data_IF_018075530502
#
_entry.id   IF_018075530502
#
_cell.length_a   1.000
_cell.length_b   1.000
_cell.length_c   1.000
_cell.angle_alpha   90.00
_cell.angle_beta   90.00
_cell.angle_gamma   90.00
#
_symmetry.space_group_name_H-M   'P 1'
#
loop_
_entity.id
_entity.type
_entity.pdbx_description
1 polymer ?
#
# COMPACT_ATOMS: atom_id res chain seq x y z
N UNK A 1 2.51 -11.06 5.67
CA UNK A 1 3.63 -10.57 5.65
C UNK A 1 3.83 -10.34 7.50
N UNK A 2 4.86 -10.65 7.96
CA UNK A 2 5.50 -10.30 9.44
C UNK A 2 5.68 -8.75 10.34
N UNK A 3 5.18 -8.67 10.62
CA UNK A 3 4.71 -6.74 11.20
C UNK A 3 5.70 -6.55 12.46
N UNK A 4 6.29 -5.59 12.27
CA UNK A 4 7.33 -4.97 13.43
C UNK A 4 6.69 -3.57 13.88
N UNK A 5 6.19 -3.20 15.09
CA UNK A 5 6.12 -1.73 15.44
C UNK A 5 7.44 -1.91 16.52
N UNK A 6 8.04 -0.42 16.80
CA UNK A 6 8.48 -0.11 17.72
C UNK A 6 7.62 -0.36 19.35
N UNK A 7 8.49 -0.32 20.49
CA UNK A 7 7.69 -0.79 21.65
C UNK A 7 6.69 0.12 22.25
N UNK A 8 7.06 1.66 21.73
CA UNK A 8 6.34 2.94 22.12
C UNK A 8 5.06 2.89 20.81
N UNK A 9 5.04 2.22 19.86
CA UNK A 9 3.59 2.21 19.26
C UNK A 9 2.62 1.65 18.93
N UNK A 10 1.56 2.09 18.47
CA UNK A 10 0.13 1.73 18.65
C UNK A 10 0.06 0.06 18.89
N UNK A 11 -0.36 0.08 19.75
CA UNK A 11 -0.92 -1.40 20.39
C UNK A 11 -2.48 -2.12 19.42
N UNK A 12 -1.81 -3.49 18.77
CA UNK A 12 -2.96 -4.29 18.03
C UNK A 12 -2.77 -4.71 17.25
N UNK A 13 -2.03 -4.83 16.35
CA UNK A 13 -1.52 -5.19 15.12
C UNK A 13 -0.30 -5.81 14.62
N UNK A 14 0.54 -5.63 15.15
CA UNK A 14 1.89 -5.56 15.44
C UNK A 14 2.73 -5.98 16.48
N UNK A 15 3.80 -6.89 16.41
CA UNK A 15 5.07 -7.37 17.66
C UNK A 15 5.69 -5.95 17.85
N UNK A 16 5.57 -5.60 19.21
CA UNK A 16 6.42 -4.38 20.05
C UNK A 16 7.93 -5.08 19.85
N UNK A 17 8.48 -4.46 19.43
CA UNK A 17 9.92 -5.16 19.70
C UNK A 17 11.45 -3.29 20.09
N UNK A 18 12.13 -3.79 21.08
CA UNK A 18 13.17 -2.78 21.25
C UNK A 18 14.68 -3.17 21.08
N UNK A 19 15.47 -2.51 20.33
CA UNK A 19 16.75 -2.92 20.52
C UNK A 19 17.33 -4.04 19.41
N UNK A 20 18.34 -4.14 19.49
CA UNK A 20 18.92 -5.28 18.42
C UNK A 20 18.40 -6.53 18.52
N UNK A 21 18.62 -7.40 20.01
CA UNK A 21 18.37 -8.67 20.19
C UNK A 21 16.82 -9.12 20.17
N UNK A 22 16.34 -7.89 20.13
CA UNK A 22 14.42 -8.25 20.14
C UNK A 22 14.00 -8.44 18.69
N UNK A 23 14.78 -7.24 17.53
CA UNK A 23 14.63 -6.72 16.28
C UNK A 23 15.03 -8.46 15.90
N UNK A 24 16.08 -8.76 15.94
CA UNK A 24 16.52 -10.20 15.42
C UNK A 24 16.16 -11.52 15.53
N UNK A 25 15.64 -11.41 16.81
CA UNK A 25 14.66 -12.69 17.42
C UNK A 25 13.75 -12.38 16.63
N UNK A 26 12.75 -11.21 16.46
CA UNK A 26 11.39 -11.13 16.09
C UNK A 26 11.13 -11.70 14.39
N UNK A 27 12.31 -10.80 13.98
CA UNK A 27 12.09 -10.87 12.16
C UNK A 27 12.44 -12.39 11.65
N UNK A 28 14.05 -13.15 12.88
CA UNK A 28 13.82 -14.87 12.42
C UNK A 28 12.99 -15.37 12.98
N UNK A 29 11.89 -15.06 13.73
CA UNK A 29 10.88 -15.72 14.01
C UNK A 29 9.76 -15.52 12.78
N UNK A 30 9.54 -14.59 13.04
CA UNK A 30 8.47 -14.56 11.04
C UNK A 30 8.98 -14.86 9.89
N UNK A 31 10.02 -14.88 9.65
CA UNK A 31 10.44 -15.33 8.64
C UNK A 31 10.27 -17.05 8.78
N UNK A 32 10.85 -17.59 9.74
CA UNK A 32 9.99 -19.47 10.23
C UNK A 32 9.15 -19.34 10.15
N UNK A 33 7.85 -18.41 10.29
CA UNK A 33 6.91 -19.14 10.33
C UNK A 33 6.02 -18.64 8.93
N UNK A 34 6.67 -18.01 8.01
CA UNK A 34 6.36 -18.42 6.78
C UNK A 34 5.73 -17.02 5.81
N UNK A 35 6.58 -15.89 6.91
CA UNK A 35 6.32 -14.01 6.31
C UNK A 35 7.44 -14.05 5.09
N UNK A 36 6.77 -13.57 3.95
CA UNK A 36 7.17 -13.74 2.57
C UNK A 36 8.06 -12.10 2.65
N UNK A 37 7.22 -11.08 3.86
CA UNK A 37 7.88 -9.72 3.69
C UNK A 37 7.74 -9.57 5.18
N UNK A 38 8.88 -8.54 5.67
CA UNK A 38 9.13 -8.37 7.05
C UNK A 38 8.54 -7.03 6.64
N UNK A 39 6.84 -6.26 7.70
CA UNK A 39 7.16 -5.09 7.87
C UNK A 39 7.40 -4.30 8.41
N UNK A 40 7.50 -2.63 8.75
CA UNK A 40 7.71 -2.10 10.17
C UNK A 40 6.94 -1.04 9.71
N UNK A 41 6.41 -0.56 11.38
CA UNK A 41 6.07 0.54 11.14
C UNK A 41 6.78 1.61 11.61
N UNK A 42 7.48 2.23 10.60
CA UNK A 42 8.38 3.00 10.81
C UNK A 42 7.65 4.33 11.25
N UNK A 43 6.50 4.72 11.18
CA UNK A 43 5.76 6.08 12.08
C UNK A 43 4.61 5.77 12.40
N UNK A 44 3.93 6.24 12.94
CA UNK A 44 2.73 6.35 13.77
C UNK A 44 1.55 6.00 12.12
N UNK A 45 0.36 5.94 12.57
CA UNK A 45 -0.43 4.76 11.42
C UNK A 45 -1.62 6.55 10.80
N UNK A 46 -1.76 7.28 11.65
CA UNK A 46 -2.49 8.46 11.26
C UNK A 46 -2.26 9.39 12.40
N UNK A 47 -1.99 10.71 11.84
CA UNK A 47 -1.98 12.24 12.36
C UNK A 47 -2.97 12.33 13.14
N UNK A 48 -2.91 12.89 14.42
CA UNK A 48 -3.96 13.29 14.82
C UNK A 48 -3.54 14.49 15.99
N UNK A 49 -4.58 15.53 16.33
CA UNK A 49 -4.44 16.85 17.29
C UNK A 49 -3.53 16.84 18.35
N UNK A 50 -2.88 15.81 18.71
CA UNK A 50 -2.44 15.50 19.57
C UNK A 50 -0.93 15.05 19.59
N UNK A 51 -0.85 13.78 18.85
CA UNK A 51 0.07 13.45 17.97
C UNK A 51 0.79 13.40 16.43
N UNK A 52 1.99 13.16 16.43
CA UNK A 52 2.40 13.72 14.95
C UNK A 52 2.75 12.52 14.60
N UNK A 53 1.94 11.71 13.66
CA UNK A 53 1.50 10.18 13.56
C UNK A 53 3.31 9.90 12.42
N UNK A 54 3.06 11.32 11.89
CA UNK A 54 4.58 11.18 10.70
C UNK A 54 5.89 10.81 11.19
N UNK A 55 6.05 11.27 12.94
CA UNK A 55 7.23 10.97 13.35
C UNK A 55 7.98 9.78 13.14
N UNK A 56 9.00 9.52 12.81
CA UNK A 56 9.85 8.54 12.80
C UNK A 56 9.96 7.77 14.42
N UNK A 57 9.90 6.68 14.67
CA UNK A 57 10.07 6.61 15.92
C UNK A 57 10.89 5.16 16.59
N UNK A 58 11.65 5.21 15.32
CA UNK A 58 12.79 3.81 15.07
C UNK A 58 14.39 4.70 15.23
N UNK A 59 14.98 4.16 15.61
CA UNK A 59 16.32 5.07 15.62
C UNK A 59 17.27 4.25 13.87
N UNK A 60 18.10 5.20 13.73
CA UNK A 60 18.81 4.67 12.12
C UNK A 60 19.38 3.32 12.15
N UNK A 61 20.18 2.53 13.35
CA UNK A 61 20.31 1.90 13.67
C UNK A 61 19.67 0.56 13.82
N UNK A 62 18.34 0.43 14.34
CA UNK A 62 17.39 -0.62 14.36
C UNK A 62 16.81 -0.62 12.89
N UNK A 63 16.20 0.55 12.11
CA UNK A 63 16.35 0.21 10.63
C UNK A 63 17.55 -0.43 9.94
N UNK A 64 18.39 -0.31 9.92
CA UNK A 64 19.41 -1.26 9.81
C UNK A 64 19.55 -2.43 10.11
N UNK A 65 19.43 -2.82 11.23
CA UNK A 65 19.32 -4.50 11.53
C UNK A 65 18.18 -4.83 10.92
N UNK A 66 17.01 -4.60 11.22
CA UNK A 66 15.60 -4.93 10.49
C UNK A 66 16.09 -5.28 9.13
N UNK A 67 16.74 -4.33 8.27
CA UNK A 67 16.72 -4.44 7.04
C UNK A 67 18.12 -5.84 6.37
N UNK A 68 19.32 -5.21 7.36
CA UNK A 68 20.63 -6.52 7.52
C UNK A 68 20.17 -8.00 7.78
N UNK A 69 18.82 -8.27 8.90
CA UNK A 69 18.45 -9.75 9.60
C UNK A 69 17.81 -10.24 8.65
N UNK A 70 16.77 -9.65 8.05
CA UNK A 70 15.49 -9.72 6.71
C UNK A 70 16.42 -10.18 5.83
N UNK A 71 17.41 -9.70 5.20
CA UNK A 71 17.98 -9.55 3.93
C UNK A 71 19.15 -10.79 4.25
N UNK A 72 19.92 -11.07 4.80
CA UNK A 72 20.82 -12.38 4.95
C UNK A 72 19.82 -13.56 5.05
N UNK A 73 18.61 -13.19 5.01
CA UNK A 73 17.51 -14.64 5.27
C UNK A 73 17.27 -14.40 3.90
N UNK A 74 17.18 -13.24 2.69
CA UNK A 74 16.43 -13.78 1.45
C UNK A 74 14.96 -12.97 1.84
N UNK A 75 14.37 -12.47 2.57
CA UNK A 75 13.41 -11.84 3.03
C UNK A 75 13.10 -9.97 2.75
N UNK A 76 12.59 -9.71 1.84
CA UNK A 76 12.18 -8.28 1.77
C UNK A 76 11.76 -7.73 2.69
N UNK A 77 11.94 -6.30 3.09
CA UNK A 77 11.46 -5.34 3.98
C UNK A 77 10.40 -4.35 3.35
N UNK A 78 9.60 -4.05 3.75
CA UNK A 78 8.32 -2.85 3.29
C UNK A 78 8.22 -1.85 4.97
N UNK A 79 8.06 -0.51 4.72
CA UNK A 79 7.86 0.51 5.69
C UNK A 79 6.32 0.92 5.57
N UNK A 80 5.83 1.24 6.75
CA UNK A 80 4.56 2.28 6.67
C UNK A 80 5.47 3.45 6.89
N UNK A 81 5.36 4.44 6.44
CA UNK A 81 6.00 5.99 6.08
C UNK A 81 5.43 6.89 5.67
N UNK A 82 4.38 7.33 7.04
CA UNK A 82 3.57 8.95 6.88
C UNK A 82 4.44 9.63 7.01
N UNK A 83 5.16 11.01 6.06
CA UNK A 83 6.02 11.97 6.57
C UNK A 83 7.13 11.77 6.05
N UNK A 84 7.89 12.82 6.21
CA UNK A 84 9.78 12.88 5.39
C UNK A 84 10.55 11.98 5.95
N UNK A 85 10.41 12.13 7.75
CA UNK A 85 11.95 11.60 8.18
C UNK A 85 11.54 10.13 7.95
N UNK A 86 10.31 9.44 8.03
CA UNK A 86 10.24 7.85 8.05
C UNK A 86 10.76 8.19 6.62
N UNK A 87 10.26 8.44 5.77
CA UNK A 87 10.53 7.97 4.01
C UNK A 87 12.19 8.11 4.46
N UNK A 88 12.84 9.08 4.72
CA UNK A 88 14.06 9.49 4.03
C UNK A 88 14.57 7.78 4.81
N UNK A 89 14.69 8.00 6.34
CA UNK A 89 15.43 6.86 6.93
C UNK A 89 14.62 5.41 6.77
N UNK A 90 13.95 5.13 5.83
CA UNK A 90 13.85 3.86 5.13
C UNK A 90 14.23 3.62 4.01
N UNK A 91 14.37 4.39 3.31
CA UNK A 91 14.91 4.89 2.31
C UNK A 91 16.30 4.43 2.34
N UNK A 92 16.64 5.12 3.17
CA UNK A 92 18.30 5.17 3.78
C UNK A 92 18.70 4.22 4.28
N UNK A 93 18.00 3.16 4.87
CA UNK A 93 17.88 2.13 5.51
C UNK A 93 18.16 0.54 4.69
N UNK A 94 17.66 1.27 3.68
CA UNK A 94 17.84 0.08 2.39
C UNK A 94 16.18 -1.01 2.45
N UNK A 95 15.48 0.02 2.99
CA UNK A 95 13.53 -0.70 2.62
C UNK A 95 13.82 -1.34 1.02
N UNK A 96 12.71 -2.01 0.62
CA UNK A 96 12.46 -2.88 -0.54
C UNK A 96 11.15 -2.15 -0.67
N UNK A 97 10.23 -1.40 -0.19
CA UNK A 97 9.00 -1.15 -0.51
C UNK A 97 8.25 0.08 0.26
N UNK A 98 7.88 1.07 0.04
CA UNK A 98 7.70 2.18 1.22
C UNK A 98 6.02 2.04 0.96
N UNK A 99 5.85 1.83 1.62
CA UNK A 99 3.50 2.43 2.26
C UNK A 99 3.80 3.69 2.22
N UNK A 100 2.76 4.41 1.95
CA UNK A 100 1.93 5.49 1.47
C UNK A 100 3.25 6.78 0.90
N UNK A 101 4.48 7.09 1.58
CA UNK A 101 5.24 7.82 0.99
C UNK A 101 4.78 9.46 0.78
N UNK A 102 3.51 9.75 2.09
CA UNK A 102 3.68 11.11 2.15
C UNK A 102 3.99 11.91 2.55
N UNK A 103 3.49 13.30 2.33
CA UNK A 103 4.24 14.75 2.75
C UNK A 103 6.14 14.08 2.80
N UNK A 104 6.46 13.94 1.61
CA UNK A 104 8.28 13.89 1.58
C UNK A 104 8.72 15.64 1.30
N UNK A 105 9.50 15.61 1.88
CA UNK A 105 10.26 16.89 2.10
C UNK A 105 11.58 16.86 0.87
N UNK A 106 12.40 17.37 -0.08
CA UNK A 106 13.30 17.60 -0.93
C UNK A 106 14.35 15.94 -0.38
N UNK A 107 14.94 16.22 0.69
CA UNK A 107 15.92 15.35 1.35
C UNK A 107 15.02 14.17 1.05
N UNK A 108 13.84 13.42 1.44
CA UNK A 108 13.40 12.31 1.28
C UNK A 108 13.13 11.70 0.00
N UNK A 109 12.65 12.84 -0.85
CA UNK A 109 12.87 12.48 -2.52
C UNK A 109 13.46 12.24 -2.80
N UNK A 110 14.89 12.99 -2.98
CA UNK A 110 16.35 12.87 -3.64
C UNK A 110 16.41 11.06 -2.94
N UNK A 111 16.09 10.90 -1.46
CA UNK A 111 16.66 9.58 -0.80
C UNK A 111 16.13 8.48 -1.98
N UNK A 112 14.90 9.00 -2.16
CA UNK A 112 13.58 7.56 -2.67
C UNK A 112 14.13 7.48 -4.18
N UNK A 113 14.77 9.35 -5.00
CA UNK A 113 14.89 9.03 -6.16
C UNK A 113 16.41 8.06 -6.36
N UNK A 114 17.17 8.45 -5.68
CA UNK A 114 18.67 7.61 -5.64
C UNK A 114 18.56 6.56 -5.20
N UNK A 115 17.79 5.59 -4.52
CA UNK A 115 18.13 4.53 -3.79
C UNK A 115 17.07 3.65 -5.04
N UNK A 116 15.85 4.19 -5.76
CA UNK A 116 14.85 3.66 -6.55
C UNK A 116 13.74 2.89 -5.86
N UNK A 117 13.87 3.13 -4.79
CA UNK A 117 12.89 2.44 -3.45
C UNK A 117 10.97 2.23 -4.31
N UNK A 118 10.69 1.75 -4.19
CA UNK A 118 8.97 1.31 -5.41
C UNK A 118 8.64 2.29 -4.03
N UNK A 119 7.20 2.68 -4.51
CA UNK A 119 6.47 3.41 -3.16
C UNK A 119 4.81 2.94 -3.90
N UNK A 120 3.75 2.14 -2.60
CA UNK A 120 2.52 2.19 -3.06
C UNK A 120 1.83 3.37 -2.27
N UNK A 121 1.05 3.84 -2.39
CA UNK A 121 0.69 4.78 -1.73
C UNK A 121 -0.26 5.27 -1.35
N UNK A 122 -1.40 4.01 -1.37
CA UNK A 122 -2.18 3.67 -1.33
C UNK A 122 -3.66 4.41 -0.49
N UNK A 123 -3.64 5.37 -1.61
CA UNK A 123 -4.57 6.60 -1.53
C UNK A 123 -5.86 6.32 -0.99
N UNK A 124 -6.44 5.09 -1.76
CA UNK A 124 -7.78 4.53 -1.63
C UNK A 124 -8.36 4.82 -0.46
N UNK A 125 -8.25 4.34 0.56
CA UNK A 125 -8.40 4.49 2.19
C UNK A 125 -8.87 5.99 2.63
N UNK A 126 -7.24 7.30 2.30
CA UNK A 126 -7.60 8.35 2.46
C UNK A 126 -9.21 9.27 1.27
N UNK A 127 -8.87 8.49 0.06
CA UNK A 127 -9.85 9.23 -0.81
C UNK A 127 -11.37 8.25 -0.70
N UNK A 128 -11.46 6.86 0.08
CA UNK A 128 -12.84 6.79 0.23
C UNK A 128 -13.31 7.58 1.76
N UNK A 129 -12.48 7.85 2.86
CA UNK A 129 -12.73 8.60 4.05
C UNK A 129 -13.09 10.20 3.09
N UNK A 130 -12.62 10.27 2.35
CA UNK A 130 -13.28 12.04 1.91
C UNK A 130 -14.65 11.68 1.08
N UNK A 131 -14.56 10.78 -0.25
CA UNK A 131 -16.24 10.53 -0.66
C UNK A 131 -16.81 10.11 0.04
N UNK A 132 -17.02 9.15 1.35
CA UNK A 132 -17.91 8.69 2.19
C UNK A 132 -17.70 8.19 3.38
N UNK A 133 -16.77 9.46 3.91
CA UNK A 133 -16.76 8.97 5.77
C UNK A 133 -18.14 9.68 6.14
N UNK A 134 -18.72 10.62 5.71
CA UNK A 134 -19.99 10.61 6.27
C UNK A 134 -20.70 9.53 6.45
N UNK A 135 -21.14 8.77 5.63
CA UNK A 135 -21.89 7.78 5.62
C UNK A 135 -21.23 7.11 6.51
N UNK A 136 -20.15 6.77 7.15
CA UNK A 136 -19.92 5.96 8.22
C UNK A 136 -19.66 6.65 9.69
N UNK A 137 -19.98 7.98 9.55
CA UNK A 137 -19.96 8.71 11.23
C UNK A 137 -18.63 9.47 10.77
N UNK A 138 -17.79 9.28 9.75
CA UNK A 138 -15.98 10.34 10.20
C UNK A 138 -16.51 11.38 10.00
N UNK A 139 -15.70 12.32 11.51
CA UNK A 139 -15.51 13.23 10.98
C UNK A 139 -15.41 14.17 10.53
N UNK A 140 -16.15 15.88 10.09
CA UNK A 140 -15.24 16.28 8.72
C UNK A 140 -13.53 16.51 9.16
N UNK A 141 -13.53 16.98 10.02
CA UNK A 141 -11.89 17.44 10.01
C UNK A 141 -11.12 16.26 9.43
N UNK A 142 -11.70 14.98 9.66
CA UNK A 142 -10.66 13.78 8.94
C UNK A 142 -10.77 13.87 7.40
N UNK A 143 -11.68 13.96 7.14
CA UNK A 143 -11.65 14.41 5.46
C UNK A 143 -11.11 15.30 4.96
N UNK A 144 -10.94 16.25 5.83
CA UNK A 144 -9.45 17.70 5.45
C UNK A 144 -8.68 17.65 5.00
N UNK A 145 -8.27 16.89 6.49
CA UNK A 145 -6.71 16.37 6.34
C UNK A 145 -6.11 15.18 5.49
N UNK A 146 -7.35 14.50 5.05
CA UNK A 146 -6.84 13.57 4.38
C UNK A 146 -6.73 14.36 3.01
N UNK A 147 -7.78 15.18 2.39
CA UNK A 147 -7.53 15.92 1.65
C UNK A 147 -6.51 16.68 1.09
N UNK A 148 -5.88 17.43 2.23
CA UNK A 148 -4.81 18.07 2.08
C UNK A 148 -3.48 17.23 2.11
N UNK A 149 -3.59 15.84 2.82
CA UNK A 149 -2.31 15.30 2.64
C UNK A 149 -2.41 14.58 1.20
N UNK A 150 -3.02 14.09 0.45
CA UNK A 150 -3.25 13.84 -1.01
C UNK A 150 -2.80 14.92 -1.57
N UNK A 151 -3.65 15.92 -1.83
CA UNK A 151 -3.05 17.15 -2.08
C UNK A 151 -1.33 17.64 -2.16
N UNK A 152 -1.12 17.63 -0.63
CA UNK A 152 0.53 18.06 -0.62
C UNK A 152 1.52 16.48 -1.46
N UNK A 153 0.69 15.54 -1.07
CA UNK A 153 1.61 14.63 -1.47
C UNK A 153 1.93 14.35 -3.21
N UNK A 154 0.85 14.53 -4.25
CA UNK A 154 0.69 14.17 -5.13
C UNK A 154 2.02 14.91 -6.15
N UNK A 155 2.03 16.10 -5.70
CA UNK A 155 3.51 16.48 -6.76
C UNK A 155 4.89 15.43 -6.09
N UNK A 156 4.89 15.65 -4.74
CA UNK A 156 6.21 14.86 -4.57
C UNK A 156 6.25 13.49 -5.37
N UNK A 157 5.12 12.82 -4.88
CA UNK A 157 4.57 11.45 -5.86
C UNK A 157 4.82 11.24 -7.31
N UNK A 158 4.53 12.34 -8.13
CA UNK A 158 4.58 12.73 -9.61
C UNK A 158 5.90 12.65 -9.95
N UNK A 159 6.70 13.75 -8.87
CA UNK A 159 8.27 13.82 -9.27
C UNK A 159 8.82 12.57 -9.17
N UNK A 160 8.65 11.49 -8.33
CA UNK A 160 9.28 10.60 -8.12
C UNK A 160 9.09 9.64 -9.06
N UNK A 161 8.05 9.47 -9.70
CA UNK A 161 7.59 8.59 -10.70
C UNK A 161 8.56 9.05 -11.95
N UNK A 162 7.99 10.48 -12.54
CA UNK A 162 8.84 10.96 -13.47
C UNK A 162 10.33 10.70 -13.76
N UNK A 163 10.76 10.68 -12.24
CA UNK A 163 12.52 10.42 -12.04
C UNK A 163 12.83 9.30 -12.12
N UNK A 164 11.82 7.94 -12.43
CA UNK A 164 11.79 6.28 -12.79
C UNK A 164 11.44 5.10 -11.21
N UNK A 165 10.89 6.44 -10.35
CA UNK A 165 10.57 5.30 -8.87
C UNK A 165 9.42 4.62 -9.48
N UNK A 166 9.25 3.66 -9.18
CA UNK A 166 8.00 2.62 -9.19
C UNK A 166 7.08 3.15 -8.51
N UNK A 167 5.99 3.45 -8.80
CA UNK A 167 4.33 3.84 -7.89
C UNK A 167 3.82 2.51 -8.62
N UNK A 168 2.98 1.99 -7.35
CA UNK A 168 2.68 0.91 -7.01
C UNK A 168 1.01 0.82 -6.59
N UNK A 169 0.16 0.06 -6.95
CA UNK A 169 -1.34 0.45 -6.95
C UNK A 169 -1.75 -0.69 -5.51
N UNK A 170 -2.34 0.18 -4.02
CA UNK A 170 -2.46 -0.87 -3.02
C UNK A 170 -3.66 -0.02 -2.58
N UNK A 171 -4.48 -0.86 -1.92
CA UNK A 171 -6.04 -0.51 -2.00
C UNK A 171 -6.03 -0.24 -0.33
N UNK A 172 -5.00 -0.63 0.74
CA UNK A 172 -5.03 -0.60 1.62
C UNK A 172 -6.27 -1.61 2.67
N UNK A 173 -6.73 -2.67 1.63
CA UNK A 173 -7.71 -3.45 2.29
C UNK A 173 -7.79 -4.19 3.56
N UNK A 174 -8.80 -4.07 4.14
CA UNK A 174 -9.20 -4.75 5.50
C UNK A 174 -10.10 -3.63 6.56
N UNK A 175 -10.25 -2.26 6.29
CA UNK A 175 -11.12 -0.72 6.83
C UNK A 175 -12.14 -1.32 6.59
N UNK A 176 -12.90 -0.32 7.16
CA UNK A 176 -13.96 0.05 7.25
C UNK A 176 -14.85 0.40 5.36
N UNK A 177 -13.91 1.52 5.23
CA UNK A 177 -14.20 2.08 4.03
C UNK A 177 -13.10 1.61 2.56
N UNK A 178 -12.32 0.59 2.79
CA UNK A 178 -11.65 -0.34 1.86
C UNK A 178 -11.91 -2.30 1.84
N UNK A 179 -13.27 -2.33 2.00
CA UNK A 179 -13.06 -4.13 2.05
C UNK A 179 -13.01 -4.70 1.47
N UNK A 180 -12.87 -5.86 1.77
CA UNK A 180 -11.63 -7.31 0.87
C UNK A 180 -12.34 -7.41 0.17
N UNK A 181 -12.13 -7.71 -1.35
CA UNK A 181 -12.33 -7.39 -2.73
C UNK A 181 -13.43 -6.41 -3.42
N UNK A 182 -13.15 -5.39 -3.15
CA UNK A 182 -13.61 -4.05 -3.09
C UNK A 182 -12.72 -2.63 -3.34
N UNK A 183 -12.91 -1.71 -4.79
CA UNK A 183 -11.68 -0.73 -4.19
C UNK A 183 -10.54 -0.88 -5.01
N UNK A 184 -10.30 -2.11 -5.52
CA UNK A 184 -9.14 -2.53 -6.19
C UNK A 184 -8.67 -1.57 -7.53
N UNK A 185 -9.72 -0.96 -8.35
CA UNK A 185 -9.74 0.22 -9.48
C UNK A 185 -9.74 1.75 -8.66
N UNK A 186 -9.98 1.52 -7.70
CA UNK A 186 -9.47 2.69 -7.07
C UNK A 186 -8.72 3.72 -7.16
N UNK A 187 -7.35 3.01 -6.39
CA UNK A 187 -6.20 3.67 -6.60
C UNK A 187 -5.30 4.18 -7.82
N UNK A 188 -6.09 3.01 -8.41
CA UNK A 188 -5.48 3.87 -10.17
C UNK A 188 -6.70 4.97 -10.54
N UNK A 189 -7.75 5.04 -10.44
CA UNK A 189 -8.66 6.80 -10.32
C UNK A 189 -8.10 7.77 -9.46
N UNK A 190 -7.44 7.48 -8.17
CA UNK A 190 -6.86 8.28 -7.64
C UNK A 190 -5.05 9.33 -8.12
N UNK A 191 -4.65 7.67 -8.58
CA UNK A 191 -3.32 8.45 -9.50
C UNK A 191 -3.44 9.00 -10.49
N UNK A 192 -4.74 8.70 -11.39
CA UNK A 192 -5.06 9.28 -12.46
C UNK A 192 -5.72 11.12 -11.88
N UNK A 193 -6.53 11.17 -11.31
CA UNK A 193 -7.09 12.40 -10.76
C UNK A 193 -6.12 13.37 -9.74
N UNK A 194 -5.21 13.00 -9.11
CA UNK A 194 -4.89 13.93 -8.22
C UNK A 194 -2.91 13.43 -9.03
N UNK A 195 -2.29 12.93 -9.34
CA UNK A 195 -0.92 12.77 -9.30
C UNK A 195 -1.17 12.44 -11.13
N UNK A 196 -2.24 12.62 -11.74
CA UNK A 196 -2.06 13.27 -13.42
C UNK A 196 -1.69 12.18 -14.00
N UNK A 197 -1.87 10.85 -13.90
CA UNK A 197 -1.38 9.43 -14.58
C UNK A 197 -2.50 9.12 -15.66
N UNK A 198 -1.73 8.94 -16.92
CA UNK A 198 -2.12 8.71 -17.76
C UNK A 198 -3.68 6.85 -17.11
N UNK A 199 -4.14 6.64 -17.86
CA UNK A 199 -5.09 5.06 -17.63
C UNK A 199 -3.84 4.36 -17.86
N UNK A 200 -3.32 4.19 -18.86
CA UNK A 200 -2.34 3.35 -19.23
C UNK A 200 -1.37 3.47 -18.28
N UNK A 201 -0.61 4.13 -17.90
CA UNK A 201 0.11 4.98 -17.03
C UNK A 201 -0.28 3.76 -15.13
N UNK A 202 -1.86 3.90 -15.02
CA UNK A 202 -2.00 4.06 -13.54
C UNK A 202 -2.62 1.82 -13.69
N UNK A 203 -2.85 1.63 -15.16
CA UNK A 203 -2.65 0.05 -14.86
C UNK A 203 -1.66 -0.53 -15.19
N UNK A 204 -0.74 -0.11 -15.80
CA UNK A 204 0.99 -0.62 -15.55
C UNK A 204 1.24 -0.72 -13.77
N UNK A 205 1.10 0.80 -12.89
CA UNK A 205 1.51 0.27 -11.62
C UNK A 205 0.89 -0.58 -10.98
N UNK A 206 -0.93 -0.63 -11.87
CA UNK A 206 -1.42 -2.02 -11.00
C UNK A 206 -1.38 -3.42 -11.40
N UNK A 207 -0.17 -3.63 -12.37
CA UNK A 207 0.06 -4.99 -13.22
C UNK A 207 1.55 -5.45 -13.10
N UNK A 208 2.29 -4.58 -13.91
CA UNK A 208 3.45 -4.44 -14.19
C UNK A 208 4.71 -4.20 -13.14
N UNK A 209 4.34 -3.32 -12.48
CA UNK A 209 5.33 -2.63 -11.63
C UNK A 209 4.93 -3.32 -9.98
N UNK A 210 3.37 -3.78 -9.94
CA UNK A 210 3.25 -4.64 -8.72
C UNK A 210 3.66 -5.76 -8.91
N UNK A 211 3.74 -6.71 -9.80
CA UNK A 211 4.23 -7.93 -10.26
C UNK A 211 6.24 -8.12 -9.30
N UNK A 212 6.31 -6.83 -10.48
CA UNK A 212 7.94 -6.76 -10.09
C UNK A 212 8.29 -6.59 -9.05
N UNK A 213 7.35 -5.57 -7.49
CA UNK A 213 7.77 -5.14 -6.56
C UNK A 213 7.75 -6.32 -6.23
N UNK A 214 6.76 -7.45 -6.47
CA UNK A 214 6.41 -8.71 -5.78
C UNK A 214 7.30 -9.59 -6.16
N UNK A 215 8.46 -9.40 -6.90
CA UNK A 215 9.41 -10.51 -6.53
C UNK A 215 8.86 -11.27 -8.32
N UNK A 216 8.04 -11.57 -8.89
CA UNK A 216 7.49 -12.03 -10.05
C UNK A 216 8.12 -11.34 -11.17
N UNK A 217 9.61 -11.21 -11.02
CA UNK A 217 10.00 -10.61 -12.03
C UNK A 217 10.10 -11.10 -13.51
N UNK A 218 9.09 -10.50 -14.76
CA UNK A 218 9.24 -11.31 -15.68
C UNK A 218 8.12 -12.47 -15.90
N UNK A 219 7.51 -12.83 -15.02
CA UNK A 219 6.47 -14.21 -14.93
C UNK A 219 5.01 -13.50 -15.00
N UNK A 220 5.11 -12.20 -14.55
CA UNK A 220 3.31 -11.82 -14.15
C UNK A 220 3.55 -10.14 -14.72
N UNK A 221 1.93 -9.64 -14.87
CA UNK A 221 1.83 -8.19 -14.80
C UNK A 221 2.27 -7.44 -16.10
N UNK A 222 1.91 -8.81 -17.47
CA UNK A 222 2.33 -8.17 -18.53
C UNK A 222 1.89 -9.37 -19.74
N UNK A 223 1.77 -8.92 -20.68
CA UNK A 223 1.19 -9.71 -21.71
C UNK A 223 1.99 -10.20 -23.07
N UNK A 224 3.06 -11.59 -22.42
CA UNK A 224 3.81 -11.94 -23.31
C UNK A 224 4.26 -13.63 -23.37
N UNK A 225 4.34 -13.94 -24.67
CA UNK A 225 4.76 -15.20 -24.57
C UNK A 225 5.32 -15.65 -23.93
N UNK A 226 5.00 -16.23 -22.79
CA UNK A 226 5.85 -17.89 -21.71
C UNK A 226 5.68 -17.00 -20.40
N UNK A 227 4.88 -15.82 -20.56
CA UNK A 227 4.30 -15.31 -18.96
C UNK A 227 2.92 -15.99 -18.15
N UNK A 228 3.03 -16.19 -17.09
CA UNK A 228 1.93 -16.96 -16.14
C UNK A 228 0.79 -16.15 -17.02
N UNK A 229 -0.43 -16.71 -17.19
CA UNK A 229 -1.48 -16.29 -17.86
C UNK A 229 -2.69 -15.82 -17.04
N UNK A 230 -2.35 -14.82 -15.67
CA UNK A 230 -3.13 -14.16 -14.77
C UNK A 230 -3.95 -12.69 -15.86
N UNK A 231 -4.99 -12.73 -16.23
CA UNK A 231 -5.47 -12.15 -17.11
C UNK A 231 -6.97 -11.81 -16.84
N UNK A 232 -7.53 -10.63 -16.69
CA UNK A 232 -8.74 -9.76 -17.05
C UNK A 232 -9.36 -9.29 -18.52
N UNK A 233 -10.48 -10.80 -18.39
CA UNK A 233 -11.13 -10.24 -19.81
C UNK A 233 -12.24 -9.13 -19.90
N UNK A 234 -12.31 -8.27 -19.79
CA UNK A 234 -13.47 -7.11 -19.73
C UNK A 234 -14.32 -6.70 -20.82
N UNK A 235 -15.70 -6.24 -20.30
CA UNK A 235 -16.42 -5.69 -21.68
C UNK A 235 -16.30 -4.46 -22.04
N UNK A 236 -15.83 -3.25 -21.12
CA UNK A 236 -15.55 -1.87 -21.57
C UNK A 236 -14.19 -1.88 -21.24
N UNK A 237 -13.43 -0.55 -21.98
CA UNK A 237 -11.99 -0.46 -22.22
C UNK A 237 -11.37 0.67 -21.07
N UNK A 238 -10.77 -0.10 -20.26
CA UNK A 238 -10.41 0.70 -19.30
C UNK A 238 -9.39 1.94 -19.43
N UNK A 239 -8.77 1.45 -20.14
CA UNK A 239 -7.81 2.84 -20.92
C UNK A 239 -8.69 4.32 -21.15
N UNK A 240 -9.77 4.09 -21.27
CA UNK A 240 -10.99 5.41 -20.89
C UNK A 240 -11.29 5.60 -19.65
N UNK A 241 -11.66 4.90 -19.32
CA UNK A 241 -12.21 5.12 -17.69
C UNK A 241 -12.11 3.39 -17.24
N UNK A 242 -11.14 3.58 -15.78
CA UNK A 242 -10.24 2.75 -15.10
C UNK A 242 -11.63 2.28 -14.41
N UNK A 243 -12.47 3.47 -13.88
CA UNK A 243 -13.55 2.85 -12.94
C UNK A 243 -14.46 1.84 -13.26
N UNK A 244 -14.30 1.44 -14.89
CA UNK A 244 -15.18 0.17 -15.21
C UNK A 244 -15.08 -1.01 -14.85
N UNK A 245 -12.92 -1.07 -14.33
CA UNK A 245 -13.13 -2.27 -13.43
C UNK A 245 -13.19 -2.67 -12.00
N UNK A 246 -14.57 -1.61 -11.61
CA UNK A 246 -14.87 -2.09 -10.10
C UNK A 246 -16.46 -1.86 -10.54
N UNK A 247 -16.85 -2.50 -11.42
CA UNK A 247 -18.25 -3.04 -12.12
C UNK A 247 -18.54 -4.36 -12.25
N UNK A 248 -18.81 -5.47 -12.00
CA UNK A 248 -18.83 -6.76 -11.77
C UNK A 248 -19.26 -7.55 -12.63
N UNK A 249 -20.10 -6.68 -13.70
CA UNK A 249 -21.15 -6.52 -15.03
C UNK A 249 -19.66 -6.26 -16.09
N UNK A 250 -18.88 -5.90 -15.97
CA UNK A 250 -17.77 -5.80 -17.25
C UNK A 250 -16.74 -6.83 -17.37
N UNK A 251 -16.44 -7.94 -15.79
CA UNK A 251 -15.42 -8.51 -15.76
C UNK A 251 -16.19 -9.69 -16.94
N UNK A 252 -15.63 -10.14 -17.81
CA UNK A 252 -16.30 -11.43 -18.35
C UNK A 252 -15.85 -12.50 -18.05
N UNK A 253 -13.97 -12.26 -17.84
CA UNK A 253 -13.39 -13.52 -17.58
C UNK A 253 -12.67 -13.30 -16.74
N UNK A 254 -12.12 -14.36 -15.66
CA UNK A 254 -10.83 -14.26 -15.04
C UNK A 254 -9.91 -15.05 -15.13
N UNK A 255 -8.74 -15.22 -15.54
CA UNK A 255 -7.71 -16.05 -15.61
C UNK A 255 -7.05 -16.36 -14.58
N UNK A 256 -6.72 -17.64 -13.66
CA UNK A 256 -5.37 -17.36 -12.77
C UNK A 256 -4.74 -18.76 -13.19
N UNK A 257 -3.34 -18.33 -13.44
CA UNK A 257 -2.19 -19.63 -14.06
C UNK A 257 -2.58 -19.95 -15.18
N UNK A 258 -3.63 -19.41 -16.35
CA UNK A 258 -4.53 -20.12 -17.32
C UNK A 258 -5.11 -20.78 -17.42
N UNK A 259 -6.07 -20.96 -15.90
CA UNK A 259 -7.57 -21.59 -15.66
C UNK A 259 -8.42 -20.20 -15.39
N UNK A 260 -9.80 -20.18 -16.44
CA UNK A 260 -10.95 -19.75 -16.17
C UNK A 260 -11.61 -20.00 -14.89
N UNK A 261 -11.54 -18.53 -14.07
CA UNK A 261 -11.82 -18.94 -12.87
C UNK A 261 -13.69 -18.69 -12.79
N UNK A 262 -14.33 -19.20 -11.57
CA UNK A 262 -15.80 -19.62 -12.08
C UNK A 262 -15.98 -17.98 -10.85
N UNK A 263 -17.07 -17.10 -12.01
CA UNK A 263 -17.24 -16.05 -11.69
C UNK A 263 -18.70 -16.01 -11.17
N UNK A 264 -19.06 -17.51 -10.55
CA UNK A 264 -20.74 -18.28 -10.40
C UNK A 264 -21.48 -17.46 -9.06
N UNK A 265 -22.58 -17.03 -9.00
CA UNK A 265 -23.13 -16.10 -7.91
C UNK A 265 -22.42 -16.38 -6.72
N UNK A 266 -21.85 -15.12 -6.60
CA UNK A 266 -21.07 -14.70 -5.34
C UNK A 266 -21.87 -14.63 -4.42
N UNK A 267 -21.77 -15.98 -3.16
CA UNK A 267 -22.60 -15.75 -1.77
C UNK A 267 -22.67 -14.38 -1.55
N UNK A 268 -23.91 -13.98 -0.91
CA UNK A 268 -23.60 -12.70 0.09
C UNK A 268 -22.77 -12.64 1.44
N UNK A 269 -21.41 -12.05 1.01
CA UNK A 269 -20.34 -12.09 2.09
C UNK A 269 -20.92 -11.14 3.04
N UNK A 270 -21.19 -11.91 4.19
CA UNK A 270 -21.63 -11.01 5.29
C UNK A 270 -19.98 -10.54 5.92
N UNK A 271 -20.51 -8.80 5.82
CA UNK A 271 -19.47 -7.91 6.11
C UNK A 271 -18.36 -8.50 7.53
N UNK A 272 -17.31 -9.21 7.30
CA UNK A 272 -16.65 -9.28 8.75
C UNK A 272 -16.50 -8.73 9.58
N UNK A 273 -17.36 -8.53 10.48
CA UNK A 273 -18.05 -7.78 11.65
C UNK A 273 -16.72 -7.79 12.57
N UNK A 274 -15.73 -6.77 12.89
CA UNK A 274 -15.23 -6.72 13.96
C UNK A 274 -13.90 -6.06 13.84
N UNK A 275 -13.30 -5.65 12.12
CA UNK A 275 -12.85 -4.91 12.00
C UNK A 275 -12.87 -3.02 12.24
N UNK A 276 -12.83 -2.52 14.01
CA UNK A 276 -12.58 -1.44 14.34
C UNK A 276 -11.63 -0.85 14.34
N UNK A 277 -10.64 -0.33 13.61
CA UNK A 277 -9.61 -0.38 13.35
C UNK A 277 -9.67 1.29 13.64
N UNK A 278 -10.74 2.14 12.96
CA UNK A 278 -10.94 3.57 13.46
C UNK A 278 -12.40 3.27 13.96
N UNK A 279 -13.00 3.53 14.70
CA UNK A 279 -14.52 3.77 15.46
C UNK A 279 -15.72 4.00 14.25
N UNK A 280 -16.03 3.88 13.28
CA UNK A 280 -16.61 3.47 12.19
C UNK A 280 -17.66 2.53 11.98
N UNK A 281 -18.75 2.75 12.35
CA UNK A 281 -19.72 1.59 12.82
C UNK A 281 -20.44 0.78 11.87
N UNK A 282 -19.73 1.23 10.43
CA UNK A 282 -20.73 0.91 9.18
C UNK A 282 -19.40 0.58 8.04
N UNK A 283 -19.45 -0.37 7.20
CA UNK A 283 -18.68 -0.85 6.20
C UNK A 283 -19.01 -0.29 4.82
N UNK A 284 -18.44 0.52 4.72
CA UNK A 284 -18.57 0.55 3.02
C UNK A 284 -18.62 -0.22 2.25
N UNK A 285 -19.77 -0.93 1.72
CA UNK A 285 -20.17 -1.38 0.50
C UNK A 285 -20.60 -0.35 -1.17
N UNK A 286 -19.80 -1.24 -2.36
CA UNK A 286 -20.23 -0.27 -3.06
C UNK A 286 -21.73 -0.84 -3.47
#
# INVERSE_FOLDING_TARGET
>A
AGRLIPDQGIVGYGKGVKGKDEIVAEVRRQIKMGADWIKVHVSGLIPNHRQRGELCVWSREELEIVCQTSHDLGTPVMGHCRGSSSVFEAARAGFDLILHGTLMEAAALDMVIERKVPIAPTLTFQANLIDFGHQIGAAPFIQDLFRREIADSAETLRKAYDAGVPILCGSESGFSVTPYGHWHYREMEVLIKEMGFSPLEAIRSATYENARAMLHHGELGHIQAGSIADLLLVSKNPTQNVTVLGDEENLKMIFKDGVIQDLGPRSQRKPINGWRVVNYGQILTQ
#
